data_IF_278832452977
#
_entry.id   IF_278832452977
#
_cell.length_a   1.000
_cell.length_b   1.000
_cell.length_c   1.000
_cell.angle_alpha   90.00
_cell.angle_beta   90.00
_cell.angle_gamma   90.00
#
_symmetry.space_group_name_H-M   'P 1'
#
loop_
_entity.id
_entity.type
_entity.pdbx_description
1 polymer ?
#
# COMPACT_ATOMS: atom_id res chain seq x y z
N UNK A 1 7.90 -25.89 -21.38
CA UNK A 1 7.97 -24.19 -21.17
C UNK A 1 8.48 -23.59 -19.98
N UNK A 2 9.28 -22.48 -20.36
CA UNK A 2 10.48 -21.81 -19.13
C UNK A 2 8.93 -20.87 -18.63
N UNK A 3 9.75 -20.72 -17.06
CA UNK A 3 8.76 -20.32 -16.48
C UNK A 3 9.51 -18.79 -16.70
N UNK A 4 8.37 -17.31 -16.56
CA UNK A 4 8.78 -16.01 -16.60
C UNK A 4 9.09 -15.80 -15.11
N UNK A 5 10.43 -15.20 -14.79
CA UNK A 5 10.21 -14.69 -13.78
C UNK A 5 10.04 -13.35 -13.58
N UNK A 6 9.13 -12.67 -13.03
CA UNK A 6 9.44 -11.14 -12.66
C UNK A 6 9.39 -10.54 -11.49
N UNK A 7 10.04 -9.38 -11.56
CA UNK A 7 10.54 -8.82 -10.51
C UNK A 7 9.79 -7.47 -9.53
N UNK A 8 8.82 -6.90 -8.95
CA UNK A 8 8.74 -5.49 -8.74
C UNK A 8 9.03 -5.02 -7.23
N UNK A 9 9.01 -3.87 -7.28
CA UNK A 9 9.62 -3.28 -6.42
C UNK A 9 8.65 -2.34 -5.90
N UNK A 10 7.87 -2.71 -4.57
CA UNK A 10 7.53 -1.98 -3.66
C UNK A 10 7.41 -1.55 -2.61
N UNK A 11 7.06 -0.25 -2.47
CA UNK A 11 7.56 0.64 -1.23
C UNK A 11 6.19 0.56 -0.96
N UNK A 12 6.36 0.87 0.86
CA UNK A 12 5.76 0.62 2.08
C UNK A 12 5.54 1.90 2.97
N UNK A 13 4.98 2.78 2.91
CA UNK A 13 5.50 4.00 3.59
C UNK A 13 3.87 4.72 4.05
N UNK A 14 4.45 5.61 4.82
CA UNK A 14 3.46 6.21 5.62
C UNK A 14 3.53 6.37 7.48
N UNK A 15 2.83 7.21 7.91
CA UNK A 15 3.58 7.71 9.33
C UNK A 15 3.75 6.62 10.53
N UNK A 16 4.60 6.86 11.27
CA UNK A 16 5.37 6.31 12.46
C UNK A 16 4.18 5.69 13.23
N UNK A 17 4.43 3.84 13.71
CA UNK A 17 3.08 3.33 14.01
C UNK A 17 1.90 2.86 13.41
N UNK A 18 1.83 3.23 12.40
CA UNK A 18 1.05 2.99 11.59
C UNK A 18 0.64 1.55 10.86
N UNK A 19 1.57 0.64 11.26
CA UNK A 19 1.66 -0.68 11.34
C UNK A 19 2.54 -1.24 9.82
N UNK A 20 3.09 -0.54 9.04
CA UNK A 20 3.94 -0.91 8.28
C UNK A 20 4.25 -2.03 7.82
N UNK A 21 5.59 -2.43 8.54
CA UNK A 21 6.06 -3.36 9.21
C UNK A 21 5.59 -4.93 9.46
N UNK A 22 4.69 -4.25 10.63
CA UNK A 22 3.41 -5.54 10.47
C UNK A 22 2.01 -6.35 9.39
N UNK A 23 1.99 -5.08 8.24
CA UNK A 23 1.49 -5.91 7.36
C UNK A 23 2.60 -6.47 6.54
N UNK A 24 3.83 -5.84 6.20
CA UNK A 24 4.23 -6.87 5.55
C UNK A 24 5.31 -8.39 6.08
N UNK A 25 4.95 -8.26 7.68
CA UNK A 25 5.26 -9.55 7.97
C UNK A 25 4.49 -10.44 8.17
N UNK A 26 3.21 -9.94 8.19
CA UNK A 26 1.81 -10.84 7.66
C UNK A 26 1.82 -11.26 6.54
N UNK A 27 2.04 -10.26 5.54
CA UNK A 27 1.95 -10.98 4.36
C UNK A 27 2.66 -12.16 3.84
N UNK A 28 4.26 -12.00 4.25
CA UNK A 28 5.50 -12.84 4.00
C UNK A 28 5.69 -14.00 4.71
N UNK A 29 5.44 -14.01 5.90
CA UNK A 29 5.66 -14.96 7.07
C UNK A 29 4.42 -15.21 7.92
N UNK A 30 2.86 -14.99 7.81
CA UNK A 30 1.42 -15.15 7.70
C UNK A 30 2.05 -14.72 9.62
N UNK A 31 2.75 -14.35 10.14
CA UNK A 31 3.30 -13.65 11.67
C UNK A 31 2.58 -12.23 12.13
N UNK A 32 1.80 -12.04 13.22
CA UNK A 32 2.65 -11.08 13.83
C UNK A 32 2.78 -10.92 15.12
N UNK A 33 3.40 -9.90 15.53
CA UNK A 33 3.16 -9.68 17.09
C UNK A 33 2.88 -8.30 17.15
N UNK A 34 2.84 -8.01 18.41
CA UNK A 34 2.05 -7.16 18.96
C UNK A 34 3.13 -6.20 19.58
N UNK A 35 4.51 -6.66 20.06
CA UNK A 35 5.84 -5.94 20.15
C UNK A 35 5.79 -4.68 18.85
N UNK A 36 5.68 -3.59 19.75
CA UNK A 36 6.01 -2.43 18.56
C UNK A 36 7.69 -2.17 18.40
N UNK A 37 8.33 -2.19 17.44
CA UNK A 37 9.39 -1.86 16.98
C UNK A 37 9.86 -0.49 16.15
N UNK A 38 9.92 0.44 16.10
CA UNK A 38 10.55 1.46 15.67
C UNK A 38 11.19 0.84 14.07
N UNK A 39 10.94 0.76 13.26
CA UNK A 39 12.14 0.49 12.06
C UNK A 39 12.67 1.98 12.11
N UNK A 40 14.39 1.57 11.85
CA UNK A 40 15.24 2.73 11.62
C UNK A 40 15.38 2.50 10.34
N UNK A 41 15.25 3.65 9.51
CA UNK A 41 16.00 3.70 7.89
C UNK A 41 14.65 2.64 7.11
N UNK A 42 15.41 1.67 6.95
CA UNK A 42 14.61 1.24 5.93
C UNK A 42 15.14 -0.30 6.40
N UNK A 43 13.83 -1.33 6.07
CA UNK A 43 13.91 -3.10 6.28
C UNK A 43 13.53 -3.74 4.32
N UNK A 44 14.21 -4.84 4.55
CA UNK A 44 13.45 -5.11 3.11
C UNK A 44 12.95 -6.89 3.18
N UNK A 45 11.93 -6.86 2.72
CA UNK A 45 10.85 -8.48 2.42
C UNK A 45 10.82 -8.64 1.22
N UNK A 46 11.23 -10.22 0.88
CA UNK A 46 10.68 -11.37 -0.02
C UNK A 46 9.49 -11.48 -0.13
N UNK A 47 8.21 -11.55 -1.10
CA UNK A 47 7.63 -12.70 -1.27
C UNK A 47 7.37 -12.32 -2.79
N UNK A 48 7.80 -14.56 -2.91
CA UNK A 48 7.54 -14.60 -3.52
C UNK A 48 5.78 -15.36 -4.02
N UNK A 49 5.44 -15.16 -5.01
CA UNK A 49 4.46 -15.52 -5.86
C UNK A 49 4.60 -16.41 -6.97
N UNK A 50 4.04 -17.91 -6.93
CA UNK A 50 3.58 -18.80 -7.70
C UNK A 50 2.84 -18.97 -8.75
N UNK A 51 2.71 -18.35 -10.16
CA UNK A 51 1.58 -18.32 -10.94
C UNK A 51 1.57 -19.30 -11.28
N UNK A 52 0.77 -19.96 -12.61
CA UNK A 52 1.07 -21.24 -13.32
C UNK A 52 2.58 -21.10 -14.22
N UNK A 53 2.57 -20.11 -14.99
CA UNK A 53 3.12 -19.78 -16.11
C UNK A 53 4.84 -18.60 -15.42
N UNK A 54 4.57 -18.06 -14.38
CA UNK A 54 5.20 -16.95 -14.34
C UNK A 54 5.80 -17.04 -12.74
N UNK A 55 6.98 -16.40 -12.19
CA UNK A 55 7.01 -16.05 -10.64
C UNK A 55 7.17 -14.89 -10.61
N UNK A 56 6.12 -13.86 -9.65
CA UNK A 56 6.39 -13.19 -9.20
C UNK A 56 7.39 -12.98 -7.94
N UNK A 57 8.63 -11.75 -7.88
CA UNK A 57 9.29 -11.82 -6.73
C UNK A 57 8.93 -10.28 -6.38
N UNK A 58 8.08 -10.11 -5.55
CA UNK A 58 7.48 -8.80 -4.81
C UNK A 58 9.01 -8.17 -3.80
N UNK A 59 9.44 -7.05 -3.94
CA UNK A 59 10.30 -6.57 -3.28
C UNK A 59 9.42 -5.58 -2.46
N UNK A 60 9.21 -5.87 -0.82
CA UNK A 60 8.83 -4.89 -0.33
C UNK A 60 9.57 -4.44 0.39
N UNK A 61 9.43 -3.32 0.54
CA UNK A 61 10.41 -1.62 0.99
C UNK A 61 10.28 -0.83 2.02
N UNK A 62 10.01 -1.35 3.36
CA UNK A 62 9.42 -0.85 4.59
C UNK A 62 10.32 0.35 5.25
N UNK A 63 9.68 1.96 4.73
CA UNK A 63 10.21 2.59 4.86
C UNK A 63 10.33 3.44 6.38
N UNK A 64 11.16 3.91 7.31
CA UNK A 64 10.59 3.99 8.49
C UNK A 64 9.69 5.64 8.27
N UNK A 65 8.84 5.43 9.19
CA UNK A 65 7.68 6.63 9.43
C UNK A 65 8.39 8.31 9.22
N UNK A 66 9.49 8.10 10.06
CA UNK A 66 10.48 9.60 10.19
C UNK A 66 11.05 10.16 8.69
N UNK A 67 11.41 8.69 8.04
CA UNK A 67 12.21 9.24 7.10
C UNK A 67 11.73 9.79 5.52
N UNK A 68 10.60 10.38 5.53
CA UNK A 68 9.55 11.27 4.62
C UNK A 68 10.98 12.81 4.39
N UNK A 69 11.01 13.25 5.78
CA UNK A 69 11.69 14.17 5.60
C UNK A 69 13.64 14.02 5.21
N UNK A 70 13.91 12.51 5.28
CA UNK A 70 15.20 12.49 5.35
C UNK A 70 15.86 12.93 3.39
N UNK A 71 16.92 12.86 3.94
CA UNK A 71 17.93 13.08 2.53
C UNK A 71 18.13 12.00 1.68
N UNK A 72 17.54 10.74 1.97
CA UNK A 72 18.02 9.62 1.46
C UNK A 72 16.61 9.03 0.90
N UNK A 73 15.19 9.29 1.13
CA UNK A 73 14.02 9.04 0.17
C UNK A 73 14.32 8.64 -0.92
N UNK A 74 14.90 9.81 -2.02
CA UNK A 74 15.22 9.48 -3.25
C UNK A 74 15.60 8.41 -3.50
N UNK A 75 16.86 7.92 -2.80
CA UNK A 75 17.69 6.67 -3.17
C UNK A 75 17.24 5.30 -2.62
N UNK A 76 15.90 5.48 -1.11
CA UNK A 76 15.02 4.49 -1.46
C UNK A 76 13.55 4.26 -2.63
N UNK A 77 13.50 5.36 -2.54
CA UNK A 77 11.98 5.31 -3.51
C UNK A 77 12.85 5.06 -5.15
N UNK A 78 13.98 4.93 -5.56
CA UNK A 78 14.45 4.77 -6.99
C UNK A 78 14.38 3.00 -7.59
N UNK A 79 13.38 3.27 -8.48
CA UNK A 79 12.69 2.43 -9.54
C UNK A 79 11.95 1.13 -8.42
N UNK A 80 11.04 2.03 -7.72
CA UNK A 80 9.66 1.62 -7.57
C UNK A 80 8.76 1.70 -8.51
N UNK A 81 8.08 0.55 -8.58
CA UNK A 81 6.99 -0.01 -9.55
C UNK A 81 5.67 0.25 -9.05
N UNK A 82 5.35 0.43 -8.08
CA UNK A 82 4.56 0.70 -6.98
C UNK A 82 4.48 1.17 -5.30
N UNK A 83 3.26 1.20 -5.17
CA UNK A 83 3.29 1.92 -3.48
C UNK A 83 2.30 1.26 -2.65
N UNK A 84 2.42 0.67 -1.59
CA UNK A 84 1.21 1.05 -0.32
C UNK A 84 1.54 1.87 0.39
N UNK A 85 0.18 2.87 0.57
CA UNK A 85 0.52 4.34 1.60
C UNK A 85 -0.74 3.49 2.79
N UNK A 86 0.03 3.63 4.12
CA UNK A 86 -0.52 2.82 5.05
C UNK A 86 -0.68 4.05 5.69
N UNK A 87 -2.02 4.21 6.80
CA UNK A 87 -2.30 4.87 7.66
C UNK A 87 -3.27 4.13 9.19
N UNK A 88 -3.42 4.31 9.92
CA UNK A 88 -4.00 4.30 11.27
C UNK A 88 -5.78 4.70 11.40
N UNK A 89 -6.43 3.61 11.20
CA UNK A 89 -8.21 4.09 11.12
C UNK A 89 -7.83 4.83 12.89
N UNK A 90 -7.66 4.41 13.70
CA UNK A 90 -7.67 4.75 15.15
C UNK A 90 -7.14 6.23 15.25
N UNK A 91 -6.19 6.44 14.70
CA UNK A 91 -5.70 8.06 14.50
C UNK A 91 -5.72 9.05 13.11
N UNK A 92 -6.70 9.45 12.85
CA UNK A 92 -7.19 10.68 12.21
C UNK A 92 -6.06 11.45 11.77
N UNK A 93 -5.08 11.85 12.23
CA UNK A 93 -4.02 12.53 11.88
C UNK A 93 -3.07 12.19 10.89
N UNK A 94 -2.91 10.61 11.13
CA UNK A 94 -2.01 9.36 10.11
C UNK A 94 -3.15 9.53 8.69
N UNK A 95 -4.12 9.59 8.39
CA UNK A 95 -5.11 10.03 7.28
C UNK A 95 -4.66 11.33 6.92
N UNK A 96 -4.77 12.01 7.68
CA UNK A 96 -4.61 13.53 7.25
C UNK A 96 -2.69 13.79 6.60
N UNK A 97 -1.93 12.88 7.21
CA UNK A 97 -0.10 13.22 6.59
C UNK A 97 -0.44 11.85 5.16
N UNK A 98 -1.61 11.21 4.54
CA UNK A 98 -1.63 10.36 3.47
C UNK A 98 -1.55 11.56 2.45
N UNK A 99 -2.05 12.63 1.86
CA UNK A 99 -1.75 13.35 0.88
C UNK A 99 -0.37 14.02 0.88
N UNK A 100 0.87 14.31 1.89
CA UNK A 100 1.83 14.75 1.94
C UNK A 100 2.58 13.35 1.12
N UNK A 101 2.44 12.51 2.20
CA UNK A 101 2.85 11.11 2.07
C UNK A 101 2.79 10.94 0.39
N UNK A 102 1.79 11.04 -0.25
CA UNK A 102 1.06 10.87 -2.46
C UNK A 102 1.96 11.56 -2.51
N UNK A 103 2.13 13.08 -2.15
CA UNK A 103 2.69 14.27 -2.98
C UNK A 103 4.35 13.67 -3.29
N UNK A 104 5.08 13.39 -1.83
CA UNK A 104 6.24 13.08 -2.05
C UNK A 104 6.94 11.72 -2.73
N UNK A 105 5.96 10.90 -2.95
CA UNK A 105 5.87 9.74 -3.84
C UNK A 105 6.26 9.92 -5.37
N UNK A 106 4.95 10.95 -5.73
CA UNK A 106 4.58 11.44 -6.78
C UNK A 106 5.63 12.37 -7.48
N UNK A 107 6.71 12.94 -6.50
CA UNK A 107 7.51 13.83 -6.84
C UNK A 107 8.96 12.93 -7.11
N UNK A 108 9.21 11.95 -6.30
CA UNK A 108 10.30 11.41 -6.28
C UNK A 108 10.64 10.13 -6.86
N UNK A 109 9.47 9.37 -7.60
CA UNK A 109 9.54 8.35 -8.12
C UNK A 109 8.62 8.37 -9.71
N UNK A 110 8.76 7.75 -10.39
CA UNK A 110 7.98 7.66 -11.94
C UNK A 110 8.16 6.34 -13.09
N UNK A 111 7.48 5.73 -13.53
CA UNK A 111 7.55 4.74 -14.08
C UNK A 111 8.18 5.67 -15.53
N UNK A 112 8.96 4.21 -16.23
CA UNK A 112 9.15 4.70 -17.60
C UNK A 112 7.90 5.13 -18.73
N UNK A 113 8.50 6.41 -19.04
CA UNK A 113 7.39 7.61 -19.76
C UNK A 113 6.73 8.66 -18.49
N UNK A 114 7.71 8.96 -17.24
CA UNK A 114 7.05 9.98 -17.02
C UNK A 114 5.65 10.03 -16.47
N UNK A 115 4.82 8.79 -16.02
CA UNK A 115 3.90 8.57 -15.24
C UNK A 115 4.48 8.32 -14.13
N UNK A 116 3.45 8.53 -13.45
CA UNK A 116 3.01 8.22 -11.35
C UNK A 116 3.27 6.96 -11.55
N UNK A 117 4.04 6.39 -10.36
CA UNK A 117 4.05 4.95 -10.12
C UNK A 117 2.74 4.19 -9.11
N UNK A 118 1.95 3.16 -9.54
CA UNK A 118 0.37 2.50 -9.40
C UNK A 118 0.66 2.96 -7.53
N UNK A 119 -0.61 3.47 -6.57
CA UNK A 119 -0.42 3.39 -5.27
C UNK A 119 -1.52 3.42 -4.84
N UNK A 120 -1.76 2.59 -3.85
CA UNK A 120 -2.94 1.80 -3.10
C UNK A 120 -3.13 2.24 -1.69
N UNK A 121 -3.76 2.83 -1.17
CA UNK A 121 -4.19 3.18 0.31
C UNK A 121 -4.62 2.09 1.00
N UNK A 122 -4.19 1.98 1.64
CA UNK A 122 -4.39 0.87 3.24
C UNK A 122 -4.72 1.64 4.04
N UNK A 123 -5.41 1.15 4.98
CA UNK A 123 -6.88 1.81 6.04
C UNK A 123 -6.31 0.50 6.91
N UNK A 124 -5.15 0.64 7.58
CA UNK A 124 -4.54 -0.65 9.04
C UNK A 124 -5.24 -0.51 10.25
N UNK A 125 -5.24 -1.25 10.89
CA UNK A 125 -6.13 -1.96 12.04
C UNK A 125 -7.48 -1.33 11.92
N UNK A 126 -8.07 -2.29 11.21
CA UNK A 126 -9.74 -1.99 11.05
C UNK A 126 -10.50 -3.13 12.32
N UNK A 127 -9.58 -3.86 12.76
CA UNK A 127 -9.67 -4.52 13.70
C UNK A 127 -10.04 -3.70 15.07
N UNK A 128 -9.90 -2.28 15.23
CA UNK A 128 -10.13 -1.65 16.39
C UNK A 128 -11.31 -0.42 15.73
N UNK A 129 -11.79 0.27 16.66
CA UNK A 129 -12.29 1.09 16.60
C UNK A 129 -12.14 2.30 15.66
N UNK A 130 -12.27 2.78 14.73
CA UNK A 130 -11.99 4.02 13.90
C UNK A 130 -12.34 5.40 14.60
N UNK A 131 -11.64 6.27 14.79
CA UNK A 131 -11.05 7.53 15.54
C UNK A 131 -12.91 8.29 14.48
N UNK A 132 -13.55 8.65 15.50
CA UNK A 132 -14.75 9.63 14.88
C UNK A 132 -14.60 10.82 14.10
N UNK A 133 -13.49 11.26 13.34
CA UNK A 133 -13.14 11.91 12.95
C UNK A 133 -12.75 11.40 11.28
N UNK A 134 -12.35 10.47 11.68
CA UNK A 134 -11.78 9.73 10.39
C UNK A 134 -13.09 8.47 9.91
N UNK A 135 -13.68 8.41 11.06
CA UNK A 135 -15.02 7.66 10.86
C UNK A 135 -16.08 8.31 9.66
N UNK A 136 -16.82 9.78 10.25
CA UNK A 136 -17.25 10.90 9.42
C UNK A 136 -16.16 10.68 7.91
N UNK A 137 -14.90 10.56 7.29
CA UNK A 137 -14.83 10.12 6.31
C UNK A 137 -14.81 9.14 5.58
N UNK A 138 -15.06 7.57 6.03
CA UNK A 138 -14.89 6.46 5.73
C UNK A 138 -15.85 6.40 4.14
N UNK A 139 -16.85 7.01 4.41
CA UNK A 139 -18.04 7.21 3.15
C UNK A 139 -17.17 7.38 1.71
N UNK A 140 -16.33 8.45 1.99
CA UNK A 140 -15.86 9.46 0.61
C UNK A 140 -14.42 8.73 0.06
N UNK A 141 -13.84 7.41 0.48
CA UNK A 141 -12.57 7.46 0.41
C UNK A 141 -12.34 6.80 -1.19
N UNK A 142 -13.70 6.49 -1.50
CA UNK A 142 -12.94 6.34 -3.53
C UNK A 142 -13.13 7.61 -4.12
N UNK A 143 -13.78 8.67 -3.50
CA UNK A 143 -13.18 9.88 -3.81
C UNK A 143 -12.03 10.43 -3.75
N UNK A 144 -11.62 10.19 -2.58
CA UNK A 144 -10.10 10.84 -2.23
C UNK A 144 -9.65 10.06 -2.94
N UNK A 145 -9.20 8.66 -3.19
CA UNK A 145 -8.85 7.76 -4.00
C UNK A 145 -8.62 8.45 -5.03
N UNK A 146 -9.59 8.69 -6.26
CA UNK A 146 -9.43 9.19 -7.87
C UNK A 146 -9.08 10.87 -7.45
N UNK A 147 -9.26 11.64 -6.54
CA UNK A 147 -8.55 13.09 -5.98
C UNK A 147 -7.24 12.88 -6.52
N UNK A 148 -6.76 12.24 -5.49
CA UNK A 148 -5.06 11.75 -4.77
C UNK A 148 -4.47 10.89 -6.18
N UNK A 149 -5.17 10.04 -6.64
CA UNK A 149 -4.59 9.43 -7.64
C UNK A 149 -4.10 8.29 -7.12
N UNK A 150 -4.76 7.54 -6.35
CA UNK A 150 -4.89 6.23 -5.93
C UNK A 150 -5.59 4.94 -6.85
N UNK A 151 -4.76 3.68 -6.98
CA UNK A 151 -5.48 2.94 -8.19
C UNK A 151 -6.98 2.57 -7.28
N UNK A 152 -6.89 2.18 -6.25
CA UNK A 152 -7.60 1.78 -4.59
C UNK A 152 -7.60 1.94 -3.53
N UNK A 153 -8.08 1.34 -2.57
CA UNK A 153 -7.67 1.55 -1.24
C UNK A 153 -8.19 0.36 -0.74
N UNK A 154 -7.61 -0.29 0.40
CA UNK A 154 -8.27 -1.65 0.97
C UNK A 154 -8.51 -1.57 2.36
N UNK A 155 -9.35 -1.33 3.62
CA UNK A 155 -9.36 -2.27 4.86
C UNK A 155 -8.29 -2.95 5.52
N UNK A 156 -7.58 -2.91 6.06
CA UNK A 156 -6.80 -3.97 6.46
C UNK A 156 -6.31 -4.19 8.09
N UNK A 157 -6.10 -5.46 8.40
CA UNK A 157 -5.31 -5.56 9.99
C UNK A 157 -4.38 -6.70 9.67
N UNK A 158 -3.04 -5.98 10.36
CA UNK A 158 -2.02 -7.46 10.63
C UNK A 158 -2.55 -7.80 11.12
N UNK A 159 -3.62 -8.06 12.06
CA UNK A 159 -4.00 -8.74 13.34
C UNK A 159 -4.45 -9.87 13.40
N UNK A 160 -5.75 -9.52 12.72
CA UNK A 160 -6.72 -10.49 12.35
C UNK A 160 -6.29 -10.92 11.03
N UNK A 161 -6.58 -12.46 10.77
CA UNK A 161 -6.90 -13.20 9.38
C UNK A 161 -8.01 -12.98 8.82
N UNK A 162 -8.25 -12.38 7.42
CA UNK A 162 -9.86 -12.69 7.47
C UNK A 162 -10.54 -11.59 6.71
N UNK A 163 -9.54 -9.97 7.29
CA UNK A 163 -10.03 -8.93 6.91
C UNK A 163 -10.16 -8.99 5.44
N UNK A 164 -10.83 -7.92 5.32
CA UNK A 164 -10.75 -7.91 3.59
C UNK A 164 -9.28 -7.90 2.34
N UNK A 165 -8.22 -7.77 3.22
CA UNK A 165 -6.73 -7.60 2.69
C UNK A 165 -6.50 -8.88 2.11
N UNK A 166 -6.91 -10.08 3.27
CA UNK A 166 -6.77 -11.14 2.79
C UNK A 166 -7.16 -11.66 1.96
N UNK A 167 -8.27 -11.08 1.18
CA UNK A 167 -8.96 -12.21 -0.19
C UNK A 167 -7.89 -11.49 -1.57
N UNK A 168 -7.53 -10.30 -1.39
CA UNK A 168 -7.51 -9.92 -2.70
C UNK A 168 -5.86 -9.51 -2.59
N UNK A 169 -5.02 -10.28 -1.67
CA UNK A 169 -3.58 -10.56 -1.95
C UNK A 169 -3.20 -12.14 -2.74
N UNK A 170 -4.33 -13.12 -2.30
CA UNK A 170 -4.37 -14.72 -2.69
C UNK A 170 -4.84 -14.45 -4.32
N UNK A 171 -6.17 -13.81 -4.24
CA UNK A 171 -6.90 -14.00 -5.64
C UNK A 171 -5.76 -13.67 -6.91
N UNK A 172 -5.81 -14.09 -7.98
CA UNK A 172 -4.96 -13.03 -9.21
C UNK A 172 -6.00 -11.92 -9.38
N UNK A 173 -5.28 -10.54 -9.46
CA UNK A 173 -6.34 -9.26 -10.04
C UNK A 173 -6.92 -9.84 -10.76
N UNK A 174 -8.34 -9.94 -11.04
CA UNK A 174 -9.64 -10.50 -12.02
C UNK A 174 -8.99 -9.21 -13.29
N UNK A 175 -9.82 -9.17 -14.13
CA UNK A 175 -9.55 -8.57 -15.44
C UNK A 175 -10.03 -7.00 -15.13
N UNK A 176 -9.74 -6.18 -15.53
CA UNK A 176 -9.87 -4.91 -15.27
C UNK A 176 -11.28 -4.31 -15.68
N UNK A 177 -12.49 -3.63 -14.75
CA UNK A 177 -13.38 -3.38 -15.24
C UNK A 177 -13.26 -3.34 -16.30
N UNK A 178 -14.45 -2.97 -17.58
CA UNK A 178 -14.15 -2.53 -18.33
C UNK A 178 -14.60 -1.13 -18.82
N UNK A 179 -14.12 -0.34 -19.30
CA UNK A 179 -13.91 1.06 -19.31
C UNK A 179 -15.29 1.64 -19.88
N UNK A 180 -16.05 2.30 -20.16
CA UNK A 180 -17.31 2.88 -20.37
C UNK A 180 -18.05 2.22 -21.46
N UNK A 181 -19.20 1.93 -21.15
CA UNK A 181 -20.55 2.07 -22.05
C UNK A 181 -21.12 3.26 -21.24
N UNK A 182 -21.03 4.16 -21.78
CA UNK A 182 -22.20 5.71 -21.61
C UNK A 182 -23.59 5.23 -21.98
N UNK A 183 -24.29 4.73 -20.39
CA UNK A 183 -25.73 4.75 -21.02
C UNK A 183 -25.96 6.47 -21.03
N UNK A 184 -26.15 6.39 -22.42
CA UNK A 184 -27.20 8.07 -23.21
C UNK A 184 -28.90 7.07 -22.24
N UNK A 185 -29.17 7.75 -21.73
CA UNK A 185 -31.15 8.01 -21.12
C UNK A 185 -31.33 9.25 -22.34
N UNK A 186 -32.17 8.91 -22.95
CA UNK A 186 -33.26 9.94 -23.64
C UNK A 186 -34.53 10.58 -22.32
#
# INVERSE_FOLDING_TARGET
>A
MQKREHRFKVLVIGDLGVGKTSIIKRCVHQHFSSNYRATIGVDFALKVLHLEQDTIRLQLWDIAGQERFGNMTRVYYRDALGAFVVFDVTRSGTFEAVRKWKEDLDEKVRVSGGKRIAAVLLANKCDQEKDEAFAKHSGRMEEFCREQGFVGWFETSAKIFGGNASKHMHEPLGPPPPVGQSQGHL
#
